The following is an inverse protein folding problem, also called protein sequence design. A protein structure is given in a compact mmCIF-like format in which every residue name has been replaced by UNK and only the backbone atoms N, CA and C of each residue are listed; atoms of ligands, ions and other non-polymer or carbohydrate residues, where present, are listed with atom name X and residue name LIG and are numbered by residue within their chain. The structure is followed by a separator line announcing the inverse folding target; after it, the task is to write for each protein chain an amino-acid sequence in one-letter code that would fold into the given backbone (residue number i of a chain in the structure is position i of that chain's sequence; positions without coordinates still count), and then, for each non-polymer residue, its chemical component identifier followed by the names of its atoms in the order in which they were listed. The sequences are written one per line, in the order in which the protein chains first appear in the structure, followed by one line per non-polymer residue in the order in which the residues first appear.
data_IF_214220274391
#
_entry.id   IF_214220274391
#
_cell.length_a   1.000
_cell.length_b   1.000
_cell.length_c   1.000
_cell.angle_alpha   90.00
_cell.angle_beta   90.00
_cell.angle_gamma   90.00
#
_symmetry.space_group_name_H-M   'P 1'
#
loop_
_entity.id
_entity.type
_entity.pdbx_description
1 polymer ?
#
# COMPACT_ATOMS: atom_id res chain seq x y z
N UNK A 1 -54.71 -10.02 28.45
CA UNK A 1 -54.65 -9.82 27.04
C UNK A 1 -54.57 -8.76 26.42
N UNK A 2 -53.15 -8.67 25.56
CA UNK A 2 -52.58 -7.89 24.43
C UNK A 2 -51.60 -6.97 24.81
N UNK A 3 -50.66 -6.50 24.13
CA UNK A 3 -49.60 -7.37 23.15
C UNK A 3 -48.38 -6.10 22.79
N UNK A 4 -47.43 -6.92 22.93
CA UNK A 4 -46.01 -6.18 22.20
C UNK A 4 -46.45 -4.94 21.23
N UNK A 5 -44.96 -4.17 21.48
CA UNK A 5 -44.54 -3.14 20.27
C UNK A 5 -43.02 -3.05 20.94
N UNK A 6 -42.36 -3.99 19.85
CA UNK A 6 -40.59 -3.42 19.93
C UNK A 6 -40.55 -2.33 18.53
N UNK A 7 -39.45 -1.56 18.56
CA UNK A 7 -39.46 -0.57 17.51
C UNK A 7 -37.78 -1.17 17.51
N UNK A 8 -37.20 -0.94 16.36
CA UNK A 8 -36.07 -1.20 15.87
C UNK A 8 -35.47 0.25 15.09
N UNK A 9 -34.11 0.29 15.67
CA UNK A 9 -33.27 0.80 14.21
C UNK A 9 -33.29 2.24 13.97
N UNK A 10 -32.40 2.89 14.47
CA UNK A 10 -31.69 3.46 12.81
C UNK A 10 -29.83 3.86 13.10
N UNK A 11 -29.32 3.07 12.62
CA UNK A 11 -27.85 3.45 12.47
C UNK A 11 -27.77 4.59 11.43
N UNK A 12 -26.96 5.79 11.71
CA UNK A 12 -26.24 6.48 10.83
C UNK A 12 -24.78 6.08 9.99
N UNK A 13 -24.96 5.30 8.88
CA UNK A 13 -24.02 4.93 8.26
C UNK A 13 -23.33 6.13 7.75
N UNK A 14 -22.43 7.18 7.21
CA UNK A 14 -22.24 8.49 6.79
C UNK A 14 -21.59 7.68 5.43
N UNK A 15 -22.10 7.72 4.70
CA UNK A 15 -21.54 7.67 2.80
C UNK A 15 -21.06 8.73 2.59
N UNK A 16 -19.70 9.48 2.38
CA UNK A 16 -19.73 10.07 1.60
C UNK A 16 -19.14 9.79 0.44
N UNK A 17 -20.07 9.71 -0.76
CA UNK A 17 -19.80 9.96 -2.02
C UNK A 17 -19.35 11.15 -2.64
N UNK A 18 -18.52 12.05 -2.98
CA UNK A 18 -18.00 13.14 -3.66
C UNK A 18 -17.10 12.71 -5.05
N UNK A 19 -18.19 12.73 -5.84
CA UNK A 19 -17.91 13.25 -7.31
C UNK A 19 -16.50 14.38 -7.44
N UNK A 20 -15.81 14.26 -7.81
CA UNK A 20 -14.94 15.30 -8.27
C UNK A 20 -14.77 16.13 -9.85
N UNK A 21 -14.83 17.33 -9.58
CA UNK A 21 -14.55 18.02 -11.12
C UNK A 21 -14.09 19.39 -10.96
N UNK A 22 -12.78 20.34 -10.60
CA UNK A 22 -12.54 21.41 -10.20
C UNK A 22 -10.86 21.73 -10.02
N UNK A 23 -10.58 21.96 -11.18
CA UNK A 23 -8.80 22.75 -11.56
C UNK A 23 -8.54 23.28 -10.31
N UNK A 24 -7.59 23.80 -10.00
CA UNK A 24 -7.38 24.84 -9.15
C UNK A 24 -5.34 25.34 -9.00
N UNK A 25 -5.23 26.25 -9.44
CA UNK A 25 -4.09 26.62 -9.71
C UNK A 25 -2.60 27.22 -8.41
N UNK A 26 -1.88 26.93 -8.66
CA UNK A 26 -0.32 27.53 -7.61
C UNK A 26 -0.76 28.91 -6.55
N UNK A 27 -0.15 28.99 -5.60
CA UNK A 27 1.59 29.48 -5.19
C UNK A 27 1.85 29.96 -3.72
N UNK A 28 3.06 30.03 -3.70
CA UNK A 28 3.26 30.19 -2.64
C UNK A 28 4.17 29.49 -1.77
N UNK A 29 5.31 29.80 -1.66
CA UNK A 29 6.55 29.27 -0.76
C UNK A 29 7.14 30.12 0.81
N UNK A 30 7.60 29.11 1.43
CA UNK A 30 8.36 29.57 2.69
C UNK A 30 9.76 28.99 3.06
N UNK A 31 10.68 29.21 3.64
CA UNK A 31 11.84 27.80 3.76
C UNK A 31 11.76 27.73 5.07
N UNK A 32 12.26 26.86 6.06
CA UNK A 32 12.84 26.80 7.10
C UNK A 32 13.90 25.90 7.06
N UNK A 33 14.70 26.00 7.73
CA UNK A 33 16.12 25.75 8.76
C UNK A 33 15.72 24.36 9.10
N UNK A 34 17.22 23.57 7.98
CA UNK A 34 17.43 22.17 8.72
C UNK A 34 17.93 21.41 9.65
N UNK A 35 17.26 20.54 10.34
CA UNK A 35 17.87 19.79 11.16
C UNK A 35 18.16 18.34 10.62
N UNK A 36 19.78 18.52 10.64
CA UNK A 36 20.88 17.41 10.17
C UNK A 36 19.89 15.91 10.86
N UNK A 37 19.25 15.21 10.02
CA UNK A 37 19.26 13.69 10.84
C UNK A 37 20.00 12.92 10.51
N UNK A 38 21.09 12.34 11.66
CA UNK A 38 21.81 11.11 11.23
C UNK A 38 21.43 10.29 11.47
N UNK A 39 21.35 9.47 10.38
CA UNK A 39 21.36 8.14 9.99
C UNK A 39 21.93 7.13 10.48
N UNK A 40 21.34 6.20 11.12
CA UNK A 40 21.94 5.34 11.98
C UNK A 40 21.83 4.22 11.13
N UNK A 41 22.47 3.56 10.56
CA UNK A 41 22.98 2.54 9.57
C UNK A 41 22.49 0.98 10.23
N UNK A 42 21.92 0.64 9.60
CA UNK A 42 21.45 -1.32 10.35
C UNK A 42 22.45 -1.78 10.36
N UNK A 43 23.05 -2.68 11.17
CA UNK A 43 23.76 -3.93 11.43
C UNK A 43 22.61 -4.92 10.78
N UNK A 44 23.25 -5.91 10.16
CA UNK A 44 22.61 -7.53 10.30
C UNK A 44 23.08 -8.02 10.69
N UNK A 45 22.72 -8.62 11.57
CA UNK A 45 23.54 -9.50 12.13
C UNK A 45 22.20 -10.81 12.86
N UNK A 46 22.45 -11.56 13.22
CA UNK A 46 21.76 -12.95 13.52
C UNK A 46 20.59 -12.66 14.22
N UNK A 47 20.46 -11.44 15.14
CA UNK A 47 18.92 -10.93 16.13
C UNK A 47 17.78 -10.56 15.49
N UNK A 48 17.56 -10.90 13.80
CA UNK A 48 16.82 -10.51 12.94
C UNK A 48 15.79 -12.12 13.21
N UNK A 49 14.94 -11.85 14.03
CA UNK A 49 14.20 -12.80 14.64
C UNK A 49 13.99 -14.38 13.47
N UNK A 50 13.67 -15.50 13.83
CA UNK A 50 13.35 -16.70 13.45
C UNK A 50 11.97 -16.40 12.26
N UNK A 51 11.75 -16.48 11.30
CA UNK A 51 10.42 -16.27 10.60
C UNK A 51 9.41 -17.43 10.11
N UNK A 52 8.29 -16.57 9.99
CA UNK A 52 6.80 -17.41 10.18
C UNK A 52 6.63 -18.84 10.22
N UNK A 53 5.80 -20.07 10.70
CA UNK A 53 5.41 -21.50 10.49
C UNK A 53 5.43 -21.70 8.87
N UNK A 54 5.12 -20.86 8.27
CA UNK A 54 4.99 -21.34 6.64
C UNK A 54 6.32 -21.08 5.72
N UNK A 55 7.32 -20.41 5.86
CA UNK A 55 8.76 -20.15 5.84
C UNK A 55 9.49 -21.80 6.37
N UNK A 56 9.26 -21.68 7.67
CA UNK A 56 10.05 -23.11 8.49
C UNK A 56 9.64 -24.65 7.62
N UNK A 57 8.11 -24.36 7.26
CA UNK A 57 7.62 -25.67 6.63
C UNK A 57 7.76 -25.90 5.58
N UNK A 58 8.27 -24.69 4.70
CA UNK A 58 9.06 -24.48 3.31
C UNK A 58 10.35 -24.79 3.39
N UNK A 59 10.82 -24.74 4.20
CA UNK A 59 12.44 -24.90 4.10
C UNK A 59 13.48 -23.69 3.50
N UNK A 60 12.52 -22.58 4.20
CA UNK A 60 12.69 -21.11 3.53
C UNK A 60 13.68 -20.18 4.47
N UNK A 61 14.80 -20.15 4.83
CA UNK A 61 15.49 -19.66 5.85
C UNK A 61 15.79 -17.81 5.69
N UNK A 62 15.66 -17.42 4.53
CA UNK A 62 15.70 -15.86 4.83
C UNK A 62 14.24 -15.60 3.54
N UNK A 63 13.57 -13.86 4.40
CA UNK A 63 12.71 -13.45 3.23
C UNK A 63 13.49 -13.24 1.34
N UNK A 64 13.19 -13.46 0.56
CA UNK A 64 13.39 -13.40 -0.55
C UNK A 64 13.34 -11.76 -1.40
N UNK A 65 14.64 -11.66 -1.60
CA UNK A 65 15.11 -9.80 -1.79
C UNK A 65 15.04 -9.58 -3.43
N UNK A 66 14.95 -10.78 -4.61
CA UNK A 66 14.66 -10.58 -5.40
C UNK A 66 13.75 -11.12 -6.57
N UNK A 67 13.17 -11.26 -7.51
CA UNK A 67 11.43 -11.98 -7.91
C UNK A 67 12.47 -13.24 -8.16
N UNK A 68 13.53 -13.57 -8.72
CA UNK A 68 13.57 -14.83 -8.97
C UNK A 68 13.00 -15.59 -7.63
N UNK A 69 13.89 -15.13 -6.35
CA UNK A 69 13.88 -15.84 -5.04
C UNK A 69 12.76 -15.59 -4.95
N UNK A 70 11.90 -15.01 -4.79
CA UNK A 70 9.94 -14.62 -5.01
C UNK A 70 9.14 -16.08 -5.63
N UNK A 71 9.95 -16.25 -6.47
CA UNK A 71 9.58 -17.26 -7.08
C UNK A 71 9.31 -18.65 -6.82
N UNK A 72 11.18 -18.94 -6.26
CA UNK A 72 11.78 -20.03 -5.40
C UNK A 72 10.80 -20.29 -4.40
N UNK A 73 10.66 -19.21 -3.70
CA UNK A 73 10.05 -19.12 -2.07
C UNK A 73 8.64 -19.82 -2.45
N UNK A 74 7.97 -18.96 -3.36
CA UNK A 74 6.80 -19.18 -3.75
C UNK A 74 6.24 -20.59 -3.93
N UNK A 75 6.94 -21.45 -4.66
CA UNK A 75 7.19 -22.16 -5.40
C UNK A 75 7.76 -23.71 -4.21
N UNK A 76 8.03 -23.26 -3.24
CA UNK A 76 8.70 -24.14 -2.13
C UNK A 76 7.53 -24.45 -1.03
N UNK A 77 6.04 -23.34 -0.86
CA UNK A 77 5.15 -22.70 -0.08
C UNK A 77 4.08 -23.86 -0.83
N UNK A 78 3.98 -23.55 -1.95
CA UNK A 78 2.76 -24.40 -3.07
C UNK A 78 3.23 -25.48 -2.53
N UNK A 79 4.27 -26.42 -2.98
CA UNK A 79 4.57 -27.82 -2.82
C UNK A 79 4.35 -28.18 -1.32
N UNK A 80 4.55 -26.82 -0.76
CA UNK A 80 4.09 -27.50 1.17
C UNK A 80 2.25 -27.47 1.43
N UNK A 81 1.86 -26.94 0.75
CA UNK A 81 0.47 -26.45 0.50
C UNK A 81 -0.09 -25.39 1.36
N UNK A 82 0.64 -24.26 1.32
CA UNK A 82 0.18 -23.24 1.56
C UNK A 82 0.21 -22.16 0.32
N UNK A 83 -0.95 -21.16 0.30
CA UNK A 83 -0.89 -19.72 -0.30
C UNK A 83 0.04 -19.32 -0.70
N UNK A 84 1.13 -19.13 -1.47
CA UNK A 84 2.58 -18.11 -1.59
C UNK A 84 2.29 -16.96 -1.44
N UNK A 85 1.76 -16.20 -2.38
CA UNK A 85 1.51 -14.82 -2.44
C UNK A 85 0.55 -14.02 -2.56
N UNK A 86 0.45 -13.02 -2.01
CA UNK A 86 -1.21 -12.51 -1.64
C UNK A 86 -0.95 -11.32 -2.55
N UNK A 87 -1.39 -10.85 -4.21
CA UNK A 87 -1.72 -10.03 -4.98
C UNK A 87 -3.16 -9.50 -5.05
N UNK A 88 -3.48 -8.70 -4.42
CA UNK A 88 -4.51 -8.15 -4.80
C UNK A 88 -4.60 -7.16 -5.69
N UNK A 89 -4.94 -7.64 -7.28
CA UNK A 89 -4.92 -6.40 -8.14
C UNK A 89 -6.49 -6.16 -8.53
N UNK A 90 -7.44 -6.53 -7.77
CA UNK A 90 -9.11 -6.13 -8.00
C UNK A 90 -8.76 -4.33 -7.43
N UNK A 91 -10.29 -3.93 -7.94
CA UNK A 91 -10.72 -2.98 -7.86
C UNK A 91 -10.43 -1.85 -6.75
N UNK A 92 -10.43 -2.42 -5.53
CA UNK A 92 -9.95 -1.61 -4.01
C UNK A 92 -8.81 -1.09 -4.42
N UNK A 93 -7.49 -1.23 -4.65
CA UNK A 93 -6.08 -1.34 -4.24
C UNK A 93 -4.85 -1.35 -5.59
N UNK A 94 -5.63 -2.07 -6.44
CA UNK A 94 -4.75 -2.50 -7.61
C UNK A 94 -3.92 -1.62 -8.45
N UNK A 95 -3.84 -0.44 -7.97
CA UNK A 95 -3.00 1.23 -8.27
C UNK A 95 -1.70 0.63 -7.58
N UNK A 96 -1.82 0.72 -6.29
CA UNK A 96 -1.11 0.56 -4.99
C UNK A 96 -0.40 -0.68 -5.17
N UNK A 97 -1.20 -2.00 -5.32
CA UNK A 97 -0.76 -2.76 -5.61
C UNK A 97 1.04 -3.04 -6.82
N UNK A 98 -0.05 -2.82 -7.65
CA UNK A 98 0.63 -2.79 -9.38
C UNK A 98 2.19 -2.04 -8.74
N UNK A 99 1.78 -0.48 -8.86
CA UNK A 99 2.64 0.60 -8.29
C UNK A 99 4.25 -0.02 -7.94
N UNK A 100 4.05 -0.87 -6.43
CA UNK A 100 4.88 -1.67 -5.34
C UNK A 100 5.67 -2.65 -6.01
N UNK A 101 5.08 -3.38 -6.81
CA UNK A 101 5.84 -4.16 -8.13
C UNK A 101 6.57 -3.30 -9.29
N UNK A 102 5.81 -2.35 -10.23
CA UNK A 102 6.35 -1.93 -11.06
C UNK A 102 7.81 -0.97 -10.55
N UNK A 103 7.59 -0.05 -9.37
CA UNK A 103 8.82 0.44 -8.75
C UNK A 103 10.18 -0.33 -8.83
N UNK A 104 9.82 -1.52 -7.93
CA UNK A 104 10.98 -1.98 -8.29
C UNK A 104 11.27 -3.06 -9.38
N UNK A 105 11.34 -2.79 -10.43
CA UNK A 105 11.98 -3.12 -11.71
C UNK A 105 12.08 -1.30 -12.62
N UNK A 106 12.03 -0.48 -11.61
CA UNK A 106 12.52 1.05 -12.25
C UNK A 106 11.31 1.57 -13.65
N UNK A 107 10.07 0.98 -13.33
CA UNK A 107 9.13 1.67 -13.99
C UNK A 107 8.25 2.60 -12.87
N UNK A 108 7.29 2.54 -13.41
CA UNK A 108 6.17 3.86 -12.32
C UNK A 108 5.01 4.31 -13.25
N UNK A 109 4.57 5.47 -12.79
CA UNK A 109 3.35 6.27 -13.79
C UNK A 109 4.32 7.19 -14.51
N UNK A 110 5.33 7.52 -14.28
CA UNK A 110 5.55 8.66 -15.00
C UNK A 110 6.73 8.18 -15.64
N UNK A 111 7.54 8.71 -16.33
CA UNK A 111 8.96 8.49 -16.42
C UNK A 111 9.74 9.72 -15.74
N UNK A 112 10.97 10.15 -16.19
CA UNK A 112 12.03 11.60 -15.46
C UNK A 112 11.70 12.72 -15.50
N UNK A 113 10.64 12.74 -17.01
CA UNK A 113 10.23 14.19 -17.20
C UNK A 113 9.06 14.73 -16.27
N UNK A 114 8.67 13.63 -16.10
CA UNK A 114 7.10 13.72 -15.47
C UNK A 114 6.00 13.95 -16.74
N UNK A 115 6.42 13.04 -17.59
CA UNK A 115 5.13 12.91 -18.12
C UNK A 115 5.11 10.96 -18.28
N UNK A 116 3.71 10.58 -18.61
CA UNK A 116 3.14 9.20 -18.31
C UNK A 116 3.94 8.89 -19.68
N UNK A 117 3.70 7.44 -18.42
CA UNK A 117 5.39 6.44 -19.30
C UNK A 117 4.59 5.17 -18.70
N UNK A 118 2.91 4.95 -18.51
CA UNK A 118 2.15 4.07 -18.15
C UNK A 118 2.68 2.43 -18.51
N UNK A 119 2.57 2.71 -20.35
CA UNK A 119 3.59 2.15 -21.25
C UNK A 119 4.57 1.43 -21.45
N UNK A 120 5.58 1.90 -20.26
CA UNK A 120 6.96 1.54 -20.27
C UNK A 120 7.36 0.44 -20.22
N UNK A 121 8.40 0.02 -20.92
CA UNK A 121 8.98 -1.72 -21.00
C UNK A 121 9.18 -2.15 -19.22
N UNK A 122 9.25 -1.37 -18.13
CA UNK A 122 9.57 -1.98 -17.11
C UNK A 122 8.08 -2.27 -16.25
N UNK A 123 7.61 -1.52 -16.94
CA UNK A 123 5.77 -2.01 -16.20
C UNK A 123 4.84 -3.25 -17.29
N UNK A 124 5.10 -3.10 -18.23
CA UNK A 124 5.00 -4.42 -19.17
C UNK A 124 6.21 -5.42 -18.86
N UNK A 125 6.96 -5.81 -18.31
CA UNK A 125 7.87 -6.66 -17.80
C UNK A 125 7.09 -7.33 -16.12
N UNK A 126 6.75 -6.33 -15.26
CA UNK A 126 6.52 -6.68 -14.17
C UNK A 126 5.14 -7.33 -14.26
N UNK A 127 3.92 -6.71 -14.92
CA UNK A 127 2.65 -7.44 -15.20
C UNK A 127 3.06 -9.21 -15.91
N UNK A 128 3.88 -9.28 -16.95
CA UNK A 128 4.15 -10.51 -17.48
C UNK A 128 5.05 -11.36 -16.53
N UNK A 129 5.47 -10.65 -15.16
CA UNK A 129 6.25 -11.73 -14.41
C UNK A 129 5.22 -11.64 -13.19
N UNK A 130 4.25 -11.34 -13.18
CA UNK A 130 3.13 -11.35 -12.08
C UNK A 130 2.24 -12.23 -12.63
N UNK A 131 1.50 -12.17 -14.14
CA UNK A 131 0.79 -13.15 -15.15
C UNK A 131 1.88 -14.63 -14.74
N UNK A 132 3.04 -14.75 -14.88
CA UNK A 132 3.53 -15.52 -14.89
C UNK A 132 3.22 -16.32 -13.69
N UNK A 133 3.89 -15.99 -12.60
CA UNK A 133 3.08 -16.59 -10.71
C UNK A 133 1.79 -16.67 -11.16
N UNK A 134 1.16 -15.82 -11.43
CA UNK A 134 0.00 -16.44 -11.27
C UNK A 134 -1.33 -17.38 -12.29
N UNK A 135 -0.34 -17.50 -13.19
CA UNK A 135 -0.46 -18.97 -14.47
C UNK A 135 0.05 -20.22 -13.66
N UNK A 136 1.33 -20.02 -12.85
CA UNK A 136 1.92 -20.54 -12.12
C UNK A 136 1.20 -21.29 -10.53
N UNK A 137 0.17 -20.69 -10.49
CA UNK A 137 -0.56 -20.68 -9.48
C UNK A 137 0.04 -20.33 -7.93
N UNK A 138 0.95 -20.12 -8.03
CA UNK A 138 1.80 -19.07 -7.18
C UNK A 138 1.53 -17.71 -6.18
N UNK A 139 0.03 -17.68 -6.02
CA UNK A 139 -1.04 -16.43 -5.87
C UNK A 139 -2.05 -16.96 -5.12
N UNK A 140 -2.41 -16.09 -4.09
CA UNK A 140 -3.99 -16.20 -4.12
C UNK A 140 -4.94 -16.74 -5.71
N UNK A 141 -5.71 -17.55 -5.49
CA UNK A 141 -7.27 -17.52 -6.90
C UNK A 141 -7.51 -16.43 -6.88
N UNK A 142 -7.60 -16.23 -8.63
CA UNK A 142 -8.36 -14.83 -8.84
C UNK A 142 -7.73 -13.68 -8.73
N UNK A 143 -6.57 -13.45 -8.24
CA UNK A 143 -6.18 -12.03 -8.36
C UNK A 143 -6.73 -10.55 -8.75
N UNK A 144 -7.03 -11.06 -9.76
CA UNK A 144 -7.99 -10.21 -10.52
C UNK A 144 -8.56 -9.38 -10.03
N UNK A 145 -9.42 -10.42 -8.98
CA UNK A 145 -10.78 -9.69 -8.46
C UNK A 145 -10.89 -9.70 -7.11
N UNK A 146 -9.39 -9.78 -6.34
CA UNK A 146 -9.53 -10.08 -4.85
C UNK A 146 -9.05 -8.58 -4.39
N UNK A 147 -9.63 -8.27 -3.28
CA UNK A 147 -9.78 -7.25 -2.62
C UNK A 147 -8.07 -7.67 -1.28
N UNK A 148 -7.46 -6.30 -1.72
CA UNK A 148 -6.14 -5.84 -0.68
C UNK A 148 -6.48 -6.57 0.88
N UNK A 149 -7.87 -5.77 1.37
CA UNK A 149 -8.60 -6.33 2.08
C UNK A 149 -8.57 -7.60 3.07
N UNK A 150 -9.31 -8.23 1.78
CA UNK A 150 -9.25 -10.09 2.17
C UNK A 150 -7.94 -10.70 2.16
N UNK A 151 -6.84 -10.24 1.18
CA UNK A 151 -6.02 -11.10 1.37
C UNK A 151 -5.03 -11.13 2.77
N UNK A 152 -4.80 -9.18 3.10
CA UNK A 152 -4.83 -8.90 4.61
C UNK A 152 -5.36 -9.75 5.66
N UNK A 153 -6.63 -10.27 5.43
CA UNK A 153 -6.98 -11.11 6.49
C UNK A 153 -6.74 -12.26 6.39
N UNK A 154 -6.71 -13.03 5.11
CA UNK A 154 -6.14 -14.07 5.31
C UNK A 154 -4.85 -14.65 5.50
N UNK A 155 -3.81 -13.27 5.35
CA UNK A 155 -2.45 -13.38 6.14
C UNK A 155 -2.04 -13.08 7.68
N UNK A 156 -3.12 -12.93 8.13
CA UNK A 156 -3.36 -12.52 9.17
C UNK A 156 -3.90 -13.67 10.23
N UNK A 157 -4.51 -14.51 9.39
CA UNK A 157 -4.98 -16.16 9.62
C UNK A 157 -3.93 -17.32 9.44
N UNK A 158 -2.80 -16.60 8.80
CA UNK A 158 -1.79 -17.81 8.72
C UNK A 158 -1.91 -18.50 7.45
N UNK A 159 -3.07 -18.37 6.32
CA UNK A 159 -2.84 -18.82 5.21
C UNK A 159 -2.23 -18.43 3.88
N UNK A 160 -2.02 -16.92 3.96
CA UNK A 160 -0.77 -16.48 2.97
C UNK A 160 0.76 -16.22 3.26
N UNK A 161 1.52 -16.71 3.03
CA UNK A 161 3.04 -16.77 3.29
C UNK A 161 3.42 -15.34 2.83
N UNK A 162 3.28 -14.76 1.51
CA UNK A 162 4.04 -13.48 1.66
C UNK A 162 3.33 -12.50 0.96
N UNK A 163 2.99 -11.22 1.46
CA UNK A 163 2.21 -10.04 0.87
C UNK A 163 3.04 -8.78 0.68
N UNK A 164 2.09 -8.25 0.12
CA UNK A 164 3.01 -6.88 0.26
C UNK A 164 2.41 -6.04 1.01
N UNK A 165 3.15 -6.15 2.42
CA UNK A 165 2.60 -5.36 3.88
C UNK A 165 2.71 -3.79 3.88
N UNK A 166 2.07 -3.16 4.75
CA UNK A 166 2.23 -1.96 5.50
C UNK A 166 2.54 -1.72 6.73
N UNK A 167 2.96 -0.64 7.21
CA UNK A 167 3.34 -0.45 8.55
C UNK A 167 1.92 -0.78 9.35
N UNK A 168 0.53 -0.54 9.37
CA UNK A 168 -0.45 -0.72 10.12
C UNK A 168 -0.90 -2.28 10.30
N UNK A 169 -0.24 -3.27 9.34
CA UNK A 169 -0.46 -4.40 9.24
C UNK A 169 -0.98 -5.35 10.53
N UNK A 170 -0.18 -4.96 11.93
CA UNK A 170 0.03 -5.62 13.24
C UNK A 170 -1.15 -4.90 13.59
N UNK A 171 -1.42 -3.93 14.03
CA UNK A 171 -2.62 -2.89 14.84
C UNK A 171 -4.08 -3.67 13.76
N UNK A 172 -4.07 -3.12 12.48
CA UNK A 172 -4.91 -3.28 11.72
C UNK A 172 -6.06 -4.76 11.16
N UNK A 173 -4.51 -5.65 11.39
CA UNK A 173 -5.15 -6.52 10.85
C UNK A 173 -4.55 -7.96 11.58
N UNK A 174 -3.25 -8.26 11.88
CA UNK A 174 -2.60 -9.18 12.40
C UNK A 174 -3.03 -9.61 14.34
N UNK A 175 -3.06 -8.27 14.90
CA UNK A 175 -3.43 -8.47 16.47
C UNK A 175 -4.90 -8.56 16.78
N UNK A 176 -5.94 -8.46 15.35
CA UNK A 176 -7.28 -8.18 15.60
C UNK A 176 -7.75 -9.70 15.59
N UNK A 177 -6.65 -10.64 15.03
CA UNK A 177 -7.09 -11.89 14.41
C UNK A 177 -5.94 -12.85 15.28
N UNK A 178 -5.35 -12.86 15.07
CA UNK A 178 -3.95 -13.46 16.12
C UNK A 178 -2.87 -12.70 16.49
N UNK A 179 -2.65 -12.37 17.67
CA UNK A 179 -1.38 -12.10 18.42
C UNK A 179 0.22 -12.03 18.49
N UNK A 180 -0.15 -14.03 18.22
CA UNK A 180 0.89 -14.84 18.43
C UNK A 180 1.46 -15.07 17.18
N UNK A 181 0.80 -14.43 15.90
CA UNK A 181 1.06 -15.27 14.65
C UNK A 181 2.59 -15.11 14.37
N UNK A 182 3.67 -15.74 14.46
CA UNK A 182 5.32 -15.39 13.94
C UNK A 182 5.14 -15.08 12.72
N UNK A 183 6.08 -14.58 12.11
CA UNK A 183 6.01 -13.19 12.23
C UNK A 183 7.43 -12.08 11.58
N UNK A 184 7.85 -12.52 10.28
CA UNK A 184 8.73 -11.36 9.44
C UNK A 184 7.98 -10.13 8.88
N UNK A 185 9.35 -9.25 8.65
CA UNK A 185 8.77 -7.87 8.02
C UNK A 185 10.62 -7.79 7.21
N UNK A 186 10.40 -7.55 5.66
CA UNK A 186 11.55 -7.31 4.84
C UNK A 186 11.60 -6.00 4.60
N UNK A 187 12.42 -5.76 3.38
CA UNK A 187 12.39 -4.88 2.51
C UNK A 187 11.58 -5.47 0.91
N UNK A 188 11.00 -5.06 0.12
CA UNK A 188 10.29 -5.51 -1.06
C UNK A 188 11.05 -5.48 -1.89
N UNK A 189 11.33 -6.65 -2.55
CA UNK A 189 11.76 -8.11 -3.66
C UNK A 189 12.00 -6.67 -4.61
N UNK A 190 12.71 -6.46 -5.34
CA UNK A 190 13.22 -6.27 -6.75
C UNK A 190 13.59 -6.87 -7.40
N UNK A 191 13.71 -7.01 -9.20
CA UNK A 191 14.17 -7.57 -10.16
C UNK A 191 15.43 -8.23 -9.70
N UNK A 192 16.63 -7.61 -9.04
CA UNK A 192 17.91 -7.91 -9.23
C UNK A 192 18.03 -7.99 -8.32
N UNK A 193 17.12 -8.27 -7.00
CA UNK A 193 17.91 -7.88 -5.34
C UNK A 193 18.40 -6.61 -5.02
N UNK A 194 18.48 -5.51 -5.76
CA UNK A 194 19.46 -4.70 -5.39
C UNK A 194 18.92 -3.37 -4.95
N UNK A 195 18.34 -2.80 -5.65
CA UNK A 195 17.61 -1.34 -5.42
C UNK A 195 15.80 -1.60 -5.03
N UNK A 196 15.70 -1.45 -3.50
CA UNK A 196 14.32 -1.55 -3.27
C UNK A 196 13.66 -0.42 -3.40
N UNK A 197 12.61 -0.25 -3.16
CA UNK A 197 11.64 0.79 -2.86
C UNK A 197 10.49 0.58 -2.54
N UNK A 198 9.85 1.64 -2.16
CA UNK A 198 8.65 1.39 -1.00
C UNK A 198 7.75 2.39 -1.64
N UNK A 199 6.10 1.79 -1.53
CA UNK A 199 5.30 3.11 -2.03
C UNK A 199 4.83 3.97 -0.92
N UNK A 200 5.32 5.51 -0.90
CA UNK A 200 4.86 6.11 0.09
C UNK A 200 3.49 5.93 -0.32
N UNK A 201 2.32 6.90 1.19
CA UNK A 201 1.47 7.07 0.90
C UNK A 201 1.24 8.10 1.98
N UNK A 202 0.23 9.35 1.92
CA UNK A 202 0.25 10.46 2.60
C UNK A 202 -1.43 10.57 2.46
N UNK A 203 -2.01 10.85 3.82
CA UNK A 203 -2.86 10.71 4.15
C UNK A 203 -3.39 12.49 4.64
N UNK A 204 -4.23 13.12 3.75
CA UNK A 204 -4.78 14.82 4.07
C UNK A 204 -5.79 14.57 4.65
N UNK A 205 -5.76 15.65 5.89
CA UNK A 205 -7.33 15.67 6.28
C UNK A 205 -7.58 17.16 5.31
N UNK A 206 -8.41 17.64 4.74
CA UNK A 206 -8.97 18.41 4.07
C UNK A 206 -10.26 18.85 4.31
N UNK A 207 -10.59 20.15 4.35
CA UNK A 207 -11.79 20.46 4.21
C UNK A 207 -12.13 21.86 2.56
N UNK A 208 -13.53 21.32 1.76
CA UNK A 208 -13.54 21.91 0.86
C UNK A 208 -14.11 22.94 1.09
N UNK A 209 -14.06 24.04 -0.01
CA UNK A 209 -14.74 25.64 0.58
C UNK A 209 -16.13 25.01 -0.85
N UNK A 210 -17.14 25.44 0.06
CA UNK A 210 -18.12 25.43 -0.82
C UNK A 210 -19.08 26.77 -0.94
N UNK A 211 -19.74 26.79 -2.30
CA UNK A 211 -19.83 28.67 -2.37
C UNK A 211 -21.22 29.06 -1.52
N UNK A 212 -22.01 28.27 -0.60
CA UNK A 212 -22.25 28.64 0.80
C UNK A 212 -21.50 27.94 1.70
N UNK A 213 -20.39 28.47 2.04
CA UNK A 213 -19.54 28.23 3.55
C UNK A 213 -20.84 28.52 4.91
N UNK A 214 -21.29 27.22 4.98
CA UNK A 214 -21.95 27.46 6.09
C UNK A 214 -21.74 27.07 7.50
N UNK A 215 -20.33 26.56 7.79
CA UNK A 215 -20.22 25.98 8.87
C UNK A 215 -17.93 26.31 9.39
N UNK A 216 -17.77 27.29 8.20
CA UNK A 216 -16.39 27.52 8.62
C UNK A 216 -15.56 27.65 10.20
N UNK A 217 -16.76 27.98 10.86
CA UNK A 217 -15.88 28.08 12.54
C UNK A 217 -15.81 26.74 13.33
N UNK A 218 -17.03 25.80 12.59
CA UNK A 218 -17.04 24.39 13.10
C UNK A 218 -15.54 23.63 12.31
N UNK A 219 -15.58 23.84 11.42
CA UNK A 219 -14.54 23.32 10.67
C UNK A 219 -13.43 23.73 11.40
N UNK A 220 -12.87 25.23 11.11
CA UNK A 220 -11.91 25.48 12.25
C UNK A 220 -11.39 24.55 13.38
N UNK A 221 -12.43 24.83 14.31
CA UNK A 221 -12.43 24.23 15.84
C UNK A 221 -12.24 22.45 15.83
N UNK A 222 -12.89 22.02 14.55
CA UNK A 222 -12.14 20.76 14.06
C UNK A 222 -10.61 20.19 14.21
N UNK A 223 -10.37 21.11 13.21
CA UNK A 223 -9.07 20.87 12.66
C UNK A 223 -8.03 21.41 13.14
N UNK A 224 -8.30 22.37 14.45
CA UNK A 224 -7.89 22.97 15.52
C UNK A 224 -7.47 21.74 16.65
N UNK A 225 -8.61 21.13 16.84
CA UNK A 225 -8.90 20.02 17.88
C UNK A 225 -7.80 18.78 17.28
N UNK A 226 -8.09 18.21 16.15
CA UNK A 226 -7.49 17.54 15.76
C UNK A 226 -5.85 17.20 15.44
N UNK A 227 -5.44 18.19 15.32
CA UNK A 227 -4.11 18.36 15.06
C UNK A 227 -3.30 18.89 16.26
N UNK A 228 -4.37 18.88 17.49
CA UNK A 228 -3.14 19.02 19.01
C UNK A 228 -2.52 17.94 18.83
N UNK A 229 -1.17 18.15 19.19
CA UNK A 229 -0.22 17.57 19.45
C UNK A 229 -0.26 15.66 19.72
N UNK A 230 -1.37 15.73 21.46
CA UNK A 230 -1.86 14.45 22.01
C UNK A 230 -3.13 14.27 21.10
N UNK A 231 -3.86 14.45 20.55
CA UNK A 231 -4.68 13.90 19.25
C UNK A 231 -4.58 13.56 18.20
N UNK A 232 -3.47 14.42 17.25
CA UNK A 232 -3.03 13.76 16.18
C UNK A 232 -2.27 12.37 16.80
N UNK A 233 -1.27 12.44 17.54
CA UNK A 233 -0.46 11.24 18.40
C UNK A 233 -1.48 10.18 18.57
N UNK A 234 -2.50 10.34 19.54
CA UNK A 234 -3.29 9.19 19.41
C UNK A 234 -3.69 8.73 18.58
N UNK A 235 -4.67 9.60 17.61
CA UNK A 235 -5.12 8.85 16.49
C UNK A 235 -3.92 8.09 15.27
N UNK A 236 -2.78 8.56 15.25
CA UNK A 236 -1.15 7.83 14.43
C UNK A 236 -1.33 6.83 15.38
N UNK A 237 -1.19 6.45 16.54
CA UNK A 237 -0.65 5.18 17.55
C UNK A 237 -1.98 4.59 17.90
N UNK A 238 -2.50 4.65 17.72
CA UNK A 238 -4.20 3.63 17.46
C UNK A 238 -4.25 3.14 16.21
N UNK A 239 -3.73 3.74 15.06
CA UNK A 239 -4.35 3.23 13.39
C UNK A 239 -2.48 2.38 12.96
N UNK A 240 -1.84 2.66 13.87
CA UNK A 240 -0.21 1.86 13.68
C UNK A 240 0.23 2.90 12.66
N UNK A 241 0.10 4.00 12.41
CA UNK A 241 0.75 4.80 11.20
C UNK A 241 2.00 5.37 11.62
N UNK A 242 2.89 5.84 10.67
CA UNK A 242 4.24 6.50 11.01
C UNK A 242 3.46 7.83 10.88
N UNK A 243 4.15 8.77 11.95
CA UNK A 243 3.22 10.02 11.83
C UNK A 243 4.55 11.05 11.32
N UNK A 244 3.87 12.14 10.42
CA UNK A 244 4.82 13.10 9.99
C UNK A 244 5.37 13.80 11.04
N UNK A 245 4.25 14.02 12.06
CA UNK A 245 4.38 14.70 13.57
C UNK A 245 5.87 14.42 14.52
N UNK A 246 6.09 12.89 14.48
CA UNK A 246 7.00 12.07 15.44
C UNK A 246 8.17 12.35 14.57
N UNK A 247 9.52 12.09 15.65
CA UNK A 247 10.83 11.20 15.05
C UNK A 247 10.57 10.05 14.37
N UNK A 248 11.71 9.78 13.28
CA UNK A 248 11.82 8.18 13.13
C UNK A 248 12.22 7.70 14.46
N UNK A 249 12.54 8.50 15.39
CA UNK A 249 13.02 7.98 16.52
C UNK A 249 12.03 7.77 17.62
N UNK A 250 10.61 8.58 17.66
CA UNK A 250 9.54 8.43 18.59
C UNK A 250 9.20 6.61 18.09
N UNK A 251 9.05 6.68 16.71
CA UNK A 251 8.50 5.03 16.31
C UNK A 251 9.32 4.02 16.69
N UNK A 252 10.59 4.29 16.30
CA UNK A 252 11.39 3.17 16.78
C UNK A 252 11.81 3.18 17.86
N UNK A 253 11.42 3.96 19.35
CA UNK A 253 11.42 3.99 20.67
C UNK A 253 10.59 2.81 21.39
N UNK A 254 9.33 2.75 19.90
CA UNK A 254 7.88 1.69 20.87
C UNK A 254 8.05 0.34 20.59
N UNK A 255 8.78 0.47 19.54
CA UNK A 255 9.06 -1.17 18.69
C UNK A 255 10.16 -1.49 17.50
N UNK A 256 11.55 -0.95 18.08
CA UNK A 256 12.10 -1.03 16.78
C UNK A 256 12.82 -2.12 15.87
N UNK A 257 11.95 -3.38 16.66
CA UNK A 257 12.33 -5.08 16.00
C UNK A 257 10.66 -4.65 14.72
N UNK A 258 10.05 -4.02 14.80
CA UNK A 258 8.90 -3.94 13.76
C UNK A 258 9.10 -2.55 13.23
N UNK A 259 8.91 -1.59 13.56
CA UNK A 259 9.26 -0.20 12.69
C UNK A 259 10.95 -0.05 11.99
N UNK A 260 11.84 -0.89 12.19
CA UNK A 260 12.80 -0.17 11.61
C UNK A 260 12.83 -0.80 10.44
N UNK A 261 11.95 -1.61 9.25
CA UNK A 261 12.36 -1.81 8.42
C UNK A 261 11.77 -0.93 7.62
N UNK A 262 10.08 -0.71 7.96
CA UNK A 262 9.53 0.46 7.65
C UNK A 262 10.51 1.78 7.55
N UNK A 263 10.60 2.42 8.98
CA UNK A 263 11.64 3.50 9.12
C UNK A 263 12.82 3.33 7.76
N UNK A 264 13.41 2.59 7.90
CA UNK A 264 14.50 2.44 6.74
C UNK A 264 14.17 2.31 5.29
N UNK A 265 13.21 1.71 4.95
CA UNK A 265 12.39 1.86 3.60
C UNK A 265 12.09 3.59 3.69
N UNK A 266 11.84 4.50 4.36
CA UNK A 266 11.33 6.01 3.49
C UNK A 266 12.49 6.75 2.91
N UNK A 267 14.12 6.54 3.17
CA UNK A 267 14.75 6.77 1.75
C UNK A 267 14.26 6.82 0.49
N UNK A 268 14.15 5.46 0.17
CA UNK A 268 13.53 4.60 -1.16
C UNK A 268 12.15 4.88 -1.48
N UNK A 269 11.68 5.96 -0.65
CA UNK A 269 9.94 6.12 -0.80
C UNK A 269 9.61 6.61 -2.53
N UNK A 270 8.42 6.17 -2.95
CA UNK A 270 8.06 6.58 -4.37
C UNK A 270 6.60 7.14 -3.93
N UNK A 271 5.77 8.44 -4.83
CA UNK A 271 4.29 8.19 -4.41
C UNK A 271 3.95 8.11 -5.87
N UNK A 272 2.51 8.17 -5.89
CA UNK A 272 1.73 8.38 -6.86
C UNK A 272 1.63 9.91 -7.24
N UNK A 273 1.39 10.35 -8.98
CA UNK A 273 1.62 11.42 -9.24
C UNK A 273 0.37 12.33 -9.10
N UNK A 274 -0.11 12.52 -7.49
CA UNK A 274 -1.91 12.97 -7.04
C UNK A 274 -1.65 14.12 -7.70
N UNK A 275 -0.40 15.15 -7.63
CA UNK A 275 -0.60 16.32 -7.92
C UNK A 275 -0.89 16.94 -9.31
N UNK A 276 -0.73 15.60 -10.29
CA UNK A 276 -1.06 15.29 -12.04
C UNK A 276 -3.09 15.67 -12.17
N UNK A 277 -3.19 16.37 -12.87
CA UNK A 277 -4.91 16.58 -12.48
C UNK A 277 -5.56 15.30 -13.28
N UNK A 278 -5.11 14.60 -14.08
CA UNK A 278 -5.46 13.09 -14.67
C UNK A 278 -5.70 11.91 -13.59
N UNK A 279 -4.51 12.34 -13.05
CA UNK A 279 -4.30 11.03 -12.08
C UNK A 279 -5.63 10.37 -11.73
N UNK A 280 -6.46 11.08 -10.94
CA UNK A 280 -7.80 10.10 -10.73
C UNK A 280 -8.65 9.61 -11.57
N UNK A 281 -8.65 9.65 -13.16
CA UNK A 281 -8.76 9.35 -14.20
C UNK A 281 -7.84 8.02 -14.46
N UNK A 282 -6.75 7.81 -14.60
CA UNK A 282 -5.76 6.88 -14.61
C UNK A 282 -6.28 6.28 -13.63
N UNK A 283 -5.70 6.22 -12.50
CA UNK A 283 -5.93 5.66 -11.07
C UNK A 283 -7.39 4.78 -11.46
N UNK A 284 -8.64 5.25 -12.01
CA UNK A 284 -9.93 4.71 -12.05
C UNK A 284 -9.48 3.89 -13.39
N UNK A 285 -9.02 3.53 -14.47
CA UNK A 285 -9.03 2.86 -15.20
C UNK A 285 -8.12 2.05 -14.63
N UNK A 286 -6.28 2.13 -13.71
CA UNK A 286 -6.02 1.10 -13.55
C UNK A 286 -6.74 0.21 -12.48
N UNK A 287 -7.78 0.57 -11.74
CA UNK A 287 -8.14 0.03 -10.65
C UNK A 287 -9.11 -1.12 -11.59
N UNK A 288 -9.71 -0.65 -12.70
CA UNK A 288 -10.76 -1.54 -13.54
C UNK A 288 -10.09 -2.49 -14.22
N UNK A 289 -9.04 -2.33 -14.75
CA UNK A 289 -8.22 -2.67 -15.86
C UNK A 289 -6.93 -3.87 -15.32
N UNK A 290 -6.28 -3.33 -14.47
CA UNK A 290 -4.86 -4.21 -13.90
C UNK A 290 -4.78 -5.32 -14.02
N UNK A 291 -5.63 -5.83 -13.28
CA UNK A 291 -5.75 -6.69 -13.03
C UNK A 291 -5.90 -8.29 -13.99
N UNK A 292 -6.58 -7.67 -15.22
CA UNK A 292 -7.02 -8.49 -16.60
C UNK A 292 -5.52 -8.71 -17.31
N UNK A 293 -5.04 -7.73 -17.00
CA UNK A 293 -3.37 -8.28 -17.44
C UNK A 293 -2.67 -9.44 -16.71
N UNK A 294 -3.32 -9.73 -15.45
CA UNK A 294 -2.11 -11.15 -14.90
C UNK A 294 -3.23 -12.72 -15.05
N UNK A 295 -4.63 -12.14 -15.61
CA UNK A 295 -5.31 -13.45 -15.84
C UNK A 295 -5.48 -13.46 -17.24
N UNK A 296 -6.43 -12.50 -18.47
CA UNK A 296 -6.92 -12.89 -19.69
C UNK A 296 -6.55 -11.73 -20.71
N UNK A 297 -5.92 -11.15 -20.42
CA UNK A 297 -5.71 -9.54 -21.43
C UNK A 297 -4.29 -9.55 -21.58
N UNK A 298 -3.68 -9.08 -22.68
CA UNK A 298 -2.06 -8.93 -22.83
C UNK A 298 -1.44 -7.78 -22.19
N UNK A 299 -0.44 -7.84 -21.20
CA UNK A 299 -0.05 -6.37 -20.73
C UNK A 299 0.13 -5.29 -21.13
N UNK A 300 0.73 -5.50 -22.51
CA UNK A 300 1.00 -4.41 -23.18
C UNK A 300 0.23 -3.30 -24.00
N UNK A 301 -0.84 -4.70 -24.00
CA UNK A 301 -2.80 -3.73 -24.48
C UNK A 301 -3.18 -3.35 -23.44
N UNK A 302 -3.34 -3.74 -21.87
CA UNK A 302 -3.74 -3.28 -20.84
C UNK A 302 -2.96 -1.81 -20.62
N UNK A 303 -2.10 -2.08 -20.37
CA UNK A 303 -1.13 -0.80 -19.90
C UNK A 303 -1.53 0.26 -21.19
N UNK A 304 -1.62 0.26 -22.57
CA UNK A 304 -1.96 1.11 -23.50
C UNK A 304 -2.65 1.26 -23.67
N UNK A 305 -3.75 1.14 -23.21
CA UNK A 305 -5.12 1.53 -22.74
C UNK A 305 -4.93 2.55 -21.52
N UNK A 306 -4.32 2.14 -20.87
CA UNK A 306 -4.44 3.31 -19.76
C UNK A 306 -3.72 4.10 -20.22
N UNK A 307 -2.12 4.06 -20.58
CA UNK A 307 -1.49 5.36 -21.16
C UNK A 307 -2.49 6.24 -22.21
N UNK A 308 -3.29 5.30 -22.83
CA UNK A 308 -4.10 6.38 -23.92
C UNK A 308 -5.12 7.10 -22.97
N UNK A 309 -5.61 6.88 -21.64
CA UNK A 309 -6.30 7.49 -20.90
C UNK A 309 -5.73 8.57 -20.36
N UNK A 310 -3.97 8.16 -20.06
CA UNK A 310 -3.42 9.25 -19.13
C UNK A 310 -2.83 10.57 -20.49
N UNK A 311 -3.15 9.91 -21.53
CA UNK A 311 -2.78 11.37 -22.35
C UNK A 311 -3.94 12.21 -23.16
N UNK A 312 -5.05 11.73 -22.77
CA UNK A 312 -6.31 12.26 -23.48
C UNK A 312 -6.76 13.49 -22.89
N UNK A 313 -6.07 13.95 -22.36
CA UNK A 313 -6.61 15.56 -21.46
C UNK A 313 -5.44 16.19 -21.09
N UNK A 314 -4.00 15.78 -21.78
CA UNK A 314 -2.92 16.45 -21.10
C UNK A 314 -2.11 17.41 -22.65
#
# INVERSE_FOLDING_TARGET
MKRHLVDIAAGVALALVLTGCGKGGSSGGGDADGKTIRFVAARYDDDTQPYKDIFDKAGISRPPSSWAEVEDAAEKMKKAGDIPLGLPLGAEEAQAEFSIWAMNNGGGWTDRSGQWAVDQRANVETLEFLRKLTKAGLTQPNPEATNRKDVFNQFAQGRIGMINGAVFMRKGFIDTVDKNLNYGVAPLPSKDGTTHHTLGVQDYLVAFKKDEDKNPEAVKKFLDFFYQRKNASKFLSTEGVLSVAESAGDALSSDAAYYKPFVDALSGARFAPTDNPNWATVEGAVKQRIGTAVSSAEPEEVLGEIQKTAEKDD
#
